data_IF_412904395974
#
_entry.id   IF_412904395974
#
_cell.length_a   1.000
_cell.length_b   1.000
_cell.length_c   1.000
_cell.angle_alpha   90.00
_cell.angle_beta   90.00
_cell.angle_gamma   90.00
#
_symmetry.space_group_name_H-M   'P 1'
#
loop_
_entity.id
_entity.type
_entity.pdbx_description
1 polymer ?
#
# COMPACT_ATOMS: atom_id res chain seq x y z
N UNK A 1 -2.68 -46.08 -2.24
CA UNK A 1 -1.26 -45.89 -1.70
C UNK A 1 0.00 -45.18 -2.50
N UNK A 2 -0.18 -45.70 -3.19
CA UNK A 2 0.94 -45.00 -4.67
C UNK A 2 0.13 -43.84 -4.90
N UNK A 3 -0.87 -43.40 -5.09
CA UNK A 3 -1.71 -41.77 -5.44
C UNK A 3 -1.39 -40.88 -3.50
N UNK A 4 -1.80 -41.69 -2.91
CA UNK A 4 -1.26 -40.55 -1.83
C UNK A 4 0.32 -39.96 -1.34
N UNK A 5 1.25 -41.42 -1.91
CA UNK A 5 2.73 -41.31 -1.88
C UNK A 5 2.93 -40.28 -3.26
N UNK A 6 2.25 -40.08 -4.23
CA UNK A 6 2.25 -39.12 -5.16
C UNK A 6 1.99 -37.45 -4.52
N UNK A 7 1.16 -37.62 -4.16
CA UNK A 7 0.14 -36.38 -3.32
C UNK A 7 1.28 -35.87 -2.66
N UNK A 8 1.83 -36.56 -1.79
CA UNK A 8 2.59 -36.37 -0.56
C UNK A 8 4.16 -35.07 -1.02
N UNK A 9 4.38 -36.59 -2.41
CA UNK A 9 5.84 -36.19 -2.70
C UNK A 9 5.57 -34.91 -3.50
N UNK A 10 4.66 -34.14 -4.29
CA UNK A 10 4.42 -32.95 -4.92
C UNK A 10 3.78 -32.08 -4.06
N UNK A 11 3.52 -32.27 -2.37
CA UNK A 11 3.10 -31.10 -1.69
C UNK A 11 4.62 -30.93 -0.79
N UNK A 12 5.62 -31.89 -0.89
CA UNK A 12 6.71 -31.58 -0.63
C UNK A 12 7.33 -30.69 -1.39
N UNK A 13 7.65 -31.27 -2.98
CA UNK A 13 8.13 -29.88 -3.83
C UNK A 13 8.32 -29.08 -3.85
N UNK A 14 6.03 -28.69 -3.40
CA UNK A 14 5.33 -27.50 -3.70
C UNK A 14 6.07 -26.16 -2.39
N UNK A 15 6.20 -26.95 -1.16
CA UNK A 15 6.66 -26.06 -0.51
C UNK A 15 7.98 -25.61 -0.63
N UNK A 16 9.42 -26.69 -0.95
CA UNK A 16 10.60 -26.76 -1.01
C UNK A 16 10.75 -25.50 -1.90
N UNK A 17 9.77 -25.40 -3.24
CA UNK A 17 9.63 -24.41 -4.37
C UNK A 17 9.44 -23.31 -3.64
N UNK A 18 8.19 -23.24 -2.79
CA UNK A 18 7.75 -21.69 -2.15
C UNK A 18 8.98 -21.45 -0.90
N UNK A 19 9.27 -21.67 -0.32
CA UNK A 19 10.81 -21.88 0.90
C UNK A 19 11.74 -20.78 -0.32
N UNK A 20 11.90 -21.45 -1.31
CA UNK A 20 12.76 -20.81 -2.04
C UNK A 20 12.72 -19.63 -2.46
N UNK A 21 11.82 -19.69 -3.00
CA UNK A 21 11.23 -18.45 -3.93
C UNK A 21 11.28 -17.22 -2.57
N UNK A 22 10.64 -17.79 -1.21
CA UNK A 22 10.45 -16.64 -0.01
C UNK A 22 11.71 -16.28 0.19
N UNK A 23 13.22 -17.30 0.37
CA UNK A 23 14.40 -16.80 0.47
C UNK A 23 14.92 -15.82 -0.01
N UNK A 24 14.27 -15.85 -1.96
CA UNK A 24 15.30 -14.72 -2.98
C UNK A 24 14.53 -14.06 -2.89
N UNK A 25 13.16 -13.78 -2.17
CA UNK A 25 12.41 -12.49 -1.95
C UNK A 25 13.03 -11.79 -1.01
N UNK A 26 13.38 -12.50 -0.12
CA UNK A 26 14.01 -12.03 1.06
C UNK A 26 15.47 -11.32 0.71
N UNK A 27 15.80 -12.11 0.07
CA UNK A 27 17.87 -12.15 -0.51
C UNK A 27 17.18 -10.33 -0.86
N UNK A 28 16.39 -10.19 -1.59
CA UNK A 28 16.13 -9.28 -2.86
C UNK A 28 15.58 -8.19 -2.11
N UNK A 29 14.95 -8.20 -0.66
CA UNK A 29 14.25 -7.05 -0.61
C UNK A 29 15.35 -6.25 0.56
N UNK A 30 15.99 -7.22 1.42
CA UNK A 30 16.90 -6.30 2.06
C UNK A 30 18.35 -6.64 1.56
N UNK A 31 18.57 -6.08 -0.06
CA UNK A 31 19.90 -6.21 -0.47
C UNK A 31 20.72 -5.02 -0.24
N UNK A 32 19.83 -3.77 0.46
CA UNK A 32 20.66 -2.36 0.98
C UNK A 32 20.95 -2.69 2.39
N UNK A 33 21.75 -1.85 2.56
CA UNK A 33 21.89 -1.36 3.96
C UNK A 33 20.74 -0.37 3.93
N UNK A 34 20.29 -0.22 5.30
CA UNK A 34 19.35 0.70 6.06
C UNK A 34 20.21 2.16 6.43
N UNK A 35 20.04 3.17 5.38
CA UNK A 35 20.92 4.54 5.78
C UNK A 35 21.02 5.08 6.92
N UNK A 36 21.74 5.74 7.79
CA UNK A 36 22.18 6.22 8.90
C UNK A 36 21.42 7.14 9.60
N UNK A 37 21.12 8.40 8.65
CA UNK A 37 19.84 8.83 8.98
C UNK A 37 19.06 8.78 7.94
N UNK A 38 17.67 8.38 8.79
CA UNK A 38 16.39 7.76 8.17
C UNK A 38 15.72 8.77 7.75
N UNK A 39 16.19 9.61 6.60
CA UNK A 39 15.63 10.67 5.15
C UNK A 39 15.58 9.92 4.48
N UNK A 40 14.13 10.69 4.01
CA UNK A 40 13.26 10.15 2.09
C UNK A 40 14.67 10.59 1.65
N UNK A 41 16.12 11.56 1.68
CA UNK A 41 16.49 11.36 0.27
C UNK A 41 17.65 10.55 0.48
N UNK A 42 17.83 10.22 1.57
CA UNK A 42 19.22 9.08 1.79
C UNK A 42 18.19 7.83 1.44
N UNK A 43 16.97 7.67 2.07
CA UNK A 43 16.80 5.69 1.58
C UNK A 43 16.47 6.27 0.34
N UNK A 44 15.82 7.36 -0.69
CA UNK A 44 16.27 7.44 -2.43
C UNK A 44 17.34 7.07 -2.89
N UNK A 45 18.10 7.55 -2.19
CA UNK A 45 19.76 7.59 -2.76
C UNK A 45 20.74 6.02 -2.61
N UNK A 46 20.12 5.43 -1.85
CA UNK A 46 20.37 4.06 -1.32
C UNK A 46 19.48 2.55 -2.30
N UNK A 47 18.86 3.09 -2.96
CA UNK A 47 17.50 2.76 -3.93
C UNK A 47 18.42 2.80 -5.15
N UNK A 48 18.43 1.64 -6.18
CA UNK A 48 18.44 1.31 -7.88
C UNK A 48 17.60 2.26 -8.22
N UNK A 49 18.23 2.77 -9.64
CA UNK A 49 17.85 3.11 -10.48
C UNK A 49 16.44 2.53 -10.39
N UNK A 50 16.33 1.44 -10.90
CA UNK A 50 14.99 0.63 -11.46
C UNK A 50 14.01 0.33 -10.18
N UNK A 51 14.80 0.50 -9.18
CA UNK A 51 13.12 0.89 -7.75
C UNK A 51 12.70 2.24 -7.78
N UNK A 52 13.78 2.79 -8.20
CA UNK A 52 13.12 4.88 -8.13
C UNK A 52 12.34 4.65 -9.52
N UNK A 53 12.64 4.38 -10.58
CA UNK A 53 11.73 4.20 -11.94
C UNK A 53 10.59 3.77 -11.60
N UNK A 54 10.31 2.21 -10.37
CA UNK A 54 9.11 1.91 -10.10
C UNK A 54 8.30 3.04 -9.14
N UNK A 55 9.22 3.53 -8.56
CA UNK A 55 8.45 4.71 -7.74
C UNK A 55 7.82 5.65 -8.72
N UNK A 56 8.27 5.95 -9.72
CA UNK A 56 7.86 7.13 -10.46
C UNK A 56 6.96 6.87 -11.32
N UNK A 57 6.99 5.09 -11.88
CA UNK A 57 6.00 5.27 -12.73
C UNK A 57 4.64 4.60 -11.77
N UNK A 58 4.61 4.11 -10.86
CA UNK A 58 3.31 4.25 -9.34
C UNK A 58 3.10 5.80 -8.81
N UNK A 59 3.72 6.69 -9.12
CA UNK A 59 3.30 7.91 -8.41
C UNK A 59 2.74 8.57 -9.85
N UNK A 60 3.03 8.22 -11.45
CA UNK A 60 2.44 8.92 -12.51
C UNK A 60 3.44 9.76 -12.39
N UNK A 61 4.52 10.45 -12.32
CA UNK A 61 5.89 11.34 -12.48
C UNK A 61 6.17 11.52 -14.31
N UNK A 62 5.86 11.82 -14.72
CA UNK A 62 6.11 12.44 -16.22
C UNK A 62 7.81 13.06 -16.59
N UNK A 63 8.11 13.22 -17.69
CA UNK A 63 9.59 13.61 -17.90
C UNK A 63 10.52 13.72 -16.83
N UNK A 64 10.64 12.01 -16.30
CA UNK A 64 11.85 11.74 -15.57
C UNK A 64 12.40 10.84 -15.98
N UNK A 65 11.90 9.83 -17.14
CA UNK A 65 12.16 8.72 -17.48
C UNK A 65 13.87 8.52 -18.15
N UNK A 66 14.40 9.81 -18.39
CA UNK A 66 15.63 9.94 -18.87
C UNK A 66 16.52 10.64 -17.87
N UNK A 67 16.30 10.65 -16.45
CA UNK A 67 16.76 11.24 -16.01
C UNK A 67 17.92 10.15 -15.12
N UNK A 68 19.14 10.84 -14.83
CA UNK A 68 20.50 9.54 -14.12
C UNK A 68 19.89 9.33 -12.89
N UNK A 69 20.24 8.09 -12.03
CA UNK A 69 19.82 7.66 -10.66
C UNK A 69 19.61 9.00 -9.40
N UNK A 70 21.05 10.00 -9.57
CA UNK A 70 21.02 10.68 -8.46
C UNK A 70 20.08 11.95 -8.55
N UNK A 71 19.90 12.50 -10.33
CA UNK A 71 18.77 13.54 -10.50
C UNK A 71 17.40 12.96 -10.18
N UNK A 72 16.83 11.93 -10.70
CA UNK A 72 15.51 11.02 -10.21
C UNK A 72 15.31 11.10 -8.92
N UNK A 73 16.42 10.78 -8.15
CA UNK A 73 15.96 10.49 -6.08
C UNK A 73 15.79 12.03 -5.60
N UNK A 74 16.44 13.25 -6.40
CA UNK A 74 16.00 14.71 -5.96
C UNK A 74 14.99 14.77 -6.58
N UNK A 75 14.66 14.66 -7.55
CA UNK A 75 13.20 14.65 -8.17
C UNK A 75 11.51 14.36 -7.11
N UNK A 76 12.09 12.94 -6.55
CA UNK A 76 11.20 11.65 -6.63
C UNK A 76 10.65 12.51 -5.06
N UNK A 77 11.76 12.78 -4.19
CA UNK A 77 11.72 13.45 -3.05
C UNK A 77 10.46 14.57 -2.54
N UNK A 78 10.52 15.37 -3.26
CA UNK A 78 9.09 16.35 -3.50
C UNK A 78 8.20 15.68 -3.86
N UNK A 79 7.80 15.12 -4.79
CA UNK A 79 6.87 14.31 -5.32
C UNK A 79 5.93 13.28 -4.24
N UNK A 80 7.17 12.83 -3.68
CA UNK A 80 6.84 11.68 -2.53
C UNK A 80 6.18 12.43 -1.50
N UNK A 81 6.24 13.43 -1.26
CA UNK A 81 6.04 14.08 0.37
C UNK A 81 4.42 14.79 -0.34
N UNK A 82 4.71 15.28 -1.78
CA UNK A 82 3.44 16.05 -1.84
C UNK A 82 2.43 14.98 -2.24
N UNK A 83 2.37 14.02 -2.97
CA UNK A 83 1.85 12.74 -2.53
C UNK A 83 1.29 12.17 -1.44
N UNK A 84 1.86 12.07 -0.48
CA UNK A 84 1.70 11.50 0.92
C UNK A 84 1.11 12.24 1.47
N UNK A 85 0.42 13.59 1.43
CA UNK A 85 0.04 14.46 1.73
C UNK A 85 -1.42 14.65 1.27
N UNK A 86 -1.89 14.24 -0.11
CA UNK A 86 -2.70 13.68 -0.35
C UNK A 86 -3.59 12.70 -0.25
N UNK A 87 -2.74 12.05 -0.13
CA UNK A 87 -2.96 10.66 -0.40
C UNK A 87 -3.28 10.35 1.92
N UNK A 88 -2.78 10.70 2.23
CA UNK A 88 -2.90 10.72 3.66
C UNK A 88 -4.71 10.08 4.25
N UNK A 89 -5.18 11.21 4.03
CA UNK A 89 -6.78 11.26 4.27
C UNK A 89 -7.84 10.09 3.49
N UNK A 90 -6.83 9.44 2.79
CA UNK A 90 -7.66 7.73 2.28
C UNK A 90 -7.06 6.84 2.90
N UNK A 91 -6.36 6.51 3.63
CA UNK A 91 -5.60 5.19 4.49
C UNK A 91 -7.14 4.72 4.89
N UNK A 92 -6.92 3.71 5.24
CA UNK A 92 -7.45 2.81 5.88
C UNK A 92 -7.05 2.34 7.45
N UNK A 93 -7.78 1.91 7.97
CA UNK A 93 -7.54 1.66 9.91
C UNK A 93 -5.72 1.23 9.86
N UNK A 94 -5.27 0.02 8.77
CA UNK A 94 -4.51 -0.87 9.08
C UNK A 94 -3.31 -0.23 8.19
N UNK A 95 -3.08 0.50 7.65
CA UNK A 95 -2.31 1.53 7.20
C UNK A 95 -1.94 2.38 8.42
N UNK A 96 -3.08 3.27 8.57
CA UNK A 96 -3.09 3.94 10.07
C UNK A 96 -2.45 3.87 11.23
N UNK A 97 -2.44 2.41 11.90
CA UNK A 97 -1.79 1.35 12.76
C UNK A 97 -0.37 1.26 12.36
N UNK A 98 -0.27 0.75 11.28
CA UNK A 98 1.16 0.64 10.60
C UNK A 98 2.33 2.02 10.60
N UNK A 99 1.50 2.84 9.97
CA UNK A 99 2.10 4.33 10.77
C UNK A 99 2.52 4.31 11.84
N UNK A 100 1.38 4.42 12.83
CA UNK A 100 1.46 4.68 13.99
C UNK A 100 2.62 3.18 14.82
N UNK A 101 2.88 2.06 14.25
CA UNK A 101 3.74 1.37 14.13
C UNK A 101 5.27 1.98 14.32
N UNK A 102 5.06 2.73 12.92
CA UNK A 102 6.77 3.39 12.94
C UNK A 102 7.14 4.80 13.53
N UNK A 103 6.24 5.12 14.15
CA UNK A 103 6.25 6.18 14.99
C UNK A 103 6.54 6.11 16.30
N UNK A 104 6.34 5.03 17.23
CA UNK A 104 6.32 4.43 17.95
C UNK A 104 7.88 3.37 18.36
N UNK A 105 8.17 3.04 17.56
CA UNK A 105 9.74 1.78 16.49
C UNK A 105 10.55 3.47 16.56
N UNK A 106 9.93 4.50 16.23
CA UNK A 106 11.16 5.55 15.97
C UNK A 106 11.51 5.25 14.63
N UNK A 107 10.95 5.00 13.58
CA UNK A 107 10.87 4.68 12.31
C UNK A 107 11.80 3.53 11.45
N UNK A 108 11.87 2.42 12.54
CA UNK A 108 11.98 1.34 11.97
C UNK A 108 11.76 0.11 13.10
N UNK A 109 11.70 -0.95 11.98
CA UNK A 109 11.15 -2.19 12.96
C UNK A 109 11.80 -3.51 12.35
N UNK A 110 11.62 -4.37 12.99
CA UNK A 110 11.87 -5.76 12.64
C UNK A 110 11.17 -6.54 13.02
N UNK A 111 10.26 -6.51 13.64
CA UNK A 111 9.08 -7.46 13.58
C UNK A 111 7.39 -7.70 12.67
N UNK A 112 7.95 -6.61 11.54
CA UNK A 112 7.04 -6.72 10.44
C UNK A 112 6.95 -7.72 9.67
N UNK A 113 6.10 -8.55 9.15
CA UNK A 113 6.50 -9.60 8.19
C UNK A 113 6.71 -9.26 6.57
N UNK A 114 7.34 -10.06 6.20
CA UNK A 114 7.90 -9.58 4.80
C UNK A 114 7.55 -9.93 3.47
N UNK A 115 6.20 -10.64 3.91
CA UNK A 115 5.04 -10.91 2.80
C UNK A 115 3.39 -10.00 3.22
N UNK A 116 3.87 -8.83 4.18
CA UNK A 116 2.56 -8.09 3.79
C UNK A 116 2.74 -7.56 2.46
N UNK A 117 1.45 -7.78 1.74
CA UNK A 117 1.21 -7.05 0.71
C UNK A 117 1.38 -5.33 0.72
N UNK A 118 0.41 -4.76 2.15
CA UNK A 118 0.44 -3.52 2.55
C UNK A 118 2.08 -2.70 2.68
N UNK A 119 2.62 -3.54 3.24
CA UNK A 119 4.30 -3.19 3.15
C UNK A 119 4.81 -2.89 1.88
N UNK A 120 4.71 -4.07 0.97
CA UNK A 120 5.36 -3.83 -0.68
C UNK A 120 4.36 -2.98 -1.52
N UNK A 121 3.44 -2.25 -0.96
CA UNK A 121 2.15 -1.11 -2.14
C UNK A 121 3.06 0.48 -1.28
N UNK A 122 3.09 0.17 0.01
CA UNK A 122 3.90 1.51 0.55
C UNK A 122 5.63 1.86 0.16
N UNK A 123 5.94 0.93 0.17
CA UNK A 123 7.41 0.61 -0.23
C UNK A 123 7.37 1.21 -2.25
N UNK A 124 6.32 0.40 -2.75
CA UNK A 124 6.30 1.21 -4.51
C UNK A 124 6.17 2.55 -4.26
N UNK A 125 5.45 3.22 -3.19
CA UNK A 125 4.96 4.83 -3.27
C UNK A 125 6.14 5.57 -2.79
N UNK A 126 7.06 4.61 -2.39
CA UNK A 126 8.59 5.37 -1.72
C UNK A 126 8.14 6.07 -0.35
N UNK A 127 7.22 5.66 0.34
CA UNK A 127 6.68 6.08 1.67
C UNK A 127 7.61 5.38 2.55
N UNK A 128 8.08 4.11 2.29
CA UNK A 128 8.98 3.01 3.29
C UNK A 128 10.18 2.14 2.72
N UNK A 129 10.87 1.93 3.15
CA UNK A 129 11.82 0.89 2.67
C UNK A 129 11.98 -0.32 3.94
N UNK A 130 12.73 -1.08 3.28
CA UNK A 130 13.53 -2.33 4.19
C UNK A 130 14.93 -2.25 3.91
N UNK A 131 15.84 -2.74 4.51
CA UNK A 131 17.14 -3.22 4.31
C UNK A 131 17.99 -3.46 5.77
N UNK A 132 19.23 -3.66 5.60
CA UNK A 132 19.90 -4.45 7.00
C UNK A 132 20.33 -2.97 8.02
N UNK A 133 19.91 -3.38 9.35
CA UNK A 133 20.71 -2.57 9.90
C UNK A 133 21.47 -3.38 11.09
N UNK A 134 22.99 -3.02 10.83
CA UNK A 134 23.67 -3.86 11.53
C UNK A 134 23.55 -5.76 10.77
N UNK A 135 23.28 -6.86 11.33
CA UNK A 135 23.06 -7.67 11.14
C UNK A 135 21.43 -7.84 11.29
N UNK A 136 20.26 -7.03 11.78
CA UNK A 136 18.96 -6.67 11.95
C UNK A 136 18.11 -7.08 10.08
N UNK A 137 17.22 -7.58 9.78
CA UNK A 137 16.43 -7.08 8.61
C UNK A 137 15.65 -6.17 9.61
N UNK A 138 15.36 -4.97 8.25
CA UNK A 138 14.47 -3.81 9.52
C UNK A 138 13.40 -3.10 8.05
N UNK A 139 12.38 -3.15 8.41
CA UNK A 139 11.70 -1.70 7.69
C UNK A 139 11.58 -0.71 8.19
N UNK A 140 11.79 0.35 7.61
CA UNK A 140 12.02 1.50 8.18
C UNK A 140 11.44 2.79 7.07
N UNK A 141 10.61 4.08 7.54
CA UNK A 141 10.13 5.27 7.45
C UNK A 141 10.93 5.98 7.60
N UNK A 142 10.69 6.90 6.49
CA UNK A 142 11.54 8.12 6.74
C UNK A 142 11.40 9.41 7.77
N UNK A 143 12.06 10.03 8.26
CA UNK A 143 11.76 11.08 8.91
C UNK A 143 10.32 12.08 8.68
N UNK A 144 10.22 12.48 7.32
CA UNK A 144 10.14 13.09 6.47
C UNK A 144 8.35 13.12 6.22
N UNK A 145 8.12 11.16 6.19
CA UNK A 145 6.98 10.65 6.06
C UNK A 145 6.15 10.30 7.18
N UNK A 146 7.10 10.29 8.41
CA UNK A 146 6.56 10.20 9.91
C UNK A 146 6.14 11.84 9.90
N UNK A 147 6.57 13.18 9.77
CA UNK A 147 6.38 14.08 10.24
C UNK A 147 5.14 14.75 9.63
N UNK A 148 5.04 14.32 8.46
CA UNK A 148 3.66 14.21 7.24
C UNK A 148 2.46 13.72 8.19
N UNK A 149 2.80 12.95 8.38
CA UNK A 149 1.34 11.78 9.34
C UNK A 149 1.43 12.19 10.71
N UNK A 150 2.52 12.61 11.68
CA UNK A 150 2.09 13.28 12.93
C UNK A 150 1.58 14.82 12.79
N UNK A 151 1.34 15.46 11.34
CA UNK A 151 0.26 16.43 11.21
C UNK A 151 -0.99 16.45 11.55
N UNK A 152 -1.39 15.12 10.72
CA UNK A 152 -2.41 14.41 10.97
C UNK A 152 -3.34 13.82 12.27
N UNK A 153 -1.95 12.84 13.10
CA UNK A 153 -2.47 11.95 14.03
C UNK A 153 -3.10 12.83 14.91
N UNK A 154 -4.62 12.21 15.38
CA UNK A 154 -5.41 13.34 16.21
C UNK A 154 -6.79 11.79 16.04
N UNK A 155 -6.93 11.79 17.05
CA UNK A 155 -8.25 11.05 17.23
C UNK A 155 -9.45 11.08 16.16
N UNK A 156 -9.64 12.56 15.30
CA UNK A 156 -10.18 12.47 14.71
C UNK A 156 -9.61 11.99 13.08
N UNK A 157 -8.75 11.45 12.77
CA UNK A 157 -7.84 11.11 11.35
C UNK A 157 -7.50 9.57 12.21
N UNK A 158 -7.79 9.22 13.25
CA UNK A 158 -7.74 7.39 13.45
C UNK A 158 -9.53 7.43 13.36
N UNK A 159 -10.57 7.99 13.57
CA UNK A 159 -11.60 7.91 13.00
C UNK A 159 -12.20 7.99 11.32
N UNK A 160 -11.54 8.65 10.86
CA UNK A 160 -11.55 9.18 9.52
C UNK A 160 -11.21 7.49 9.07
N UNK A 161 -9.62 6.98 9.23
CA UNK A 161 -8.99 6.09 8.72
C UNK A 161 -9.96 4.55 9.20
N UNK A 162 -10.88 4.47 9.99
CA UNK A 162 -11.69 3.89 10.47
C UNK A 162 -12.86 3.41 9.88
N UNK A 163 -13.45 5.38 9.74
CA UNK A 163 -14.81 5.54 8.39
C UNK A 163 -14.25 4.57 6.88
N UNK A 164 -12.82 4.98 6.36
CA UNK A 164 -12.16 4.79 5.19
C UNK A 164 -12.62 3.10 5.08
N UNK A 165 -12.19 2.43 6.33
CA UNK A 165 -12.69 1.07 6.33
C UNK A 165 -13.54 0.24 6.43
N UNK A 166 -14.68 0.76 6.66
CA UNK A 166 -16.22 0.49 6.59
C UNK A 166 -16.59 1.11 5.32
N UNK A 167 -16.47 2.00 4.63
CA UNK A 167 -16.25 2.91 3.25
C UNK A 167 -16.32 1.23 2.73
N UNK A 168 -14.92 0.76 2.63
CA UNK A 168 -14.82 -0.34 1.87
C UNK A 168 -14.67 -1.79 2.02
N UNK A 169 -15.23 -1.85 3.40
CA UNK A 169 -16.08 -3.00 3.68
C UNK A 169 -17.53 -3.16 2.53
N UNK A 170 -18.13 -1.77 3.36
CA UNK A 170 -19.18 -1.72 2.58
C UNK A 170 -19.68 -2.02 1.36
N UNK A 171 -18.10 -1.12 0.50
CA UNK A 171 -18.60 -1.71 -1.26
C UNK A 171 -18.06 -3.21 -1.61
N UNK A 172 -17.48 -3.68 -0.67
CA UNK A 172 -17.18 -5.05 -1.33
C UNK A 172 -18.25 -5.88 -1.12
N UNK A 173 -19.20 -5.39 0.38
CA UNK A 173 -20.41 -6.05 0.19
C UNK A 173 -21.34 -6.23 -0.86
N UNK A 174 -21.39 -5.07 -1.48
CA UNK A 174 -22.01 -4.46 -2.32
C UNK A 174 -22.06 -5.26 -3.99
N UNK A 175 -20.14 -5.28 -3.85
CA UNK A 175 -20.07 -5.68 -5.18
C UNK A 175 -19.72 -7.07 -5.08
N UNK A 176 -19.84 -7.76 -3.65
CA UNK A 176 -19.81 -9.13 -3.77
C UNK A 176 -21.66 -9.78 -4.98
N UNK A 177 -22.22 -9.08 -4.15
CA UNK A 177 -23.98 -9.24 -5.04
C UNK A 177 -23.80 -8.85 -6.13
N UNK A 178 -23.09 -7.56 -6.73
CA UNK A 178 -23.41 -7.06 -8.28
C UNK A 178 -22.69 -7.43 -8.91
N UNK A 179 -21.03 -7.37 -8.70
CA UNK A 179 -20.11 -7.71 -9.30
C UNK A 179 -19.47 -6.00 -9.44
N UNK A 180 -20.01 -5.66 -10.14
CA UNK A 180 -19.51 -4.04 -11.01
C UNK A 180 -20.72 -3.03 -10.38
N UNK A 181 -19.78 -1.80 -10.29
CA UNK A 181 -20.88 -0.67 -10.13
C UNK A 181 -20.33 0.70 -10.46
N UNK A 182 -20.91 1.52 -10.74
CA UNK A 182 -19.90 3.12 -11.19
C UNK A 182 -19.94 3.87 -9.70
N UNK A 183 -18.92 4.80 -9.69
CA UNK A 183 -18.74 5.51 -8.74
C UNK A 183 -20.01 6.17 -8.36
N UNK A 184 -20.41 6.61 -8.56
CA UNK A 184 -21.60 7.75 -8.42
C UNK A 184 -22.74 6.62 -7.68
N UNK A 185 -23.34 5.79 -8.29
CA UNK A 185 -24.31 4.60 -8.03
C UNK A 185 -23.62 4.05 -6.49
N UNK A 186 -22.57 3.58 -6.59
CA UNK A 186 -21.79 3.14 -5.40
C UNK A 186 -21.83 3.82 -4.56
N UNK A 187 -21.05 5.00 -4.28
CA UNK A 187 -20.83 6.45 -3.19
C UNK A 187 -22.55 6.43 -2.82
N UNK A 188 -23.50 6.82 -3.66
CA UNK A 188 -24.56 7.17 -2.89
C UNK A 188 -25.19 5.89 -2.03
N UNK A 189 -24.98 4.47 -2.49
CA UNK A 189 -25.41 3.37 -1.85
C UNK A 189 -24.81 3.37 -0.73
N UNK A 190 -23.33 3.45 -0.26
CA UNK A 190 -22.11 3.39 0.67
C UNK A 190 -22.79 5.05 1.40
N UNK A 191 -22.69 5.42 1.30
CA UNK A 191 -23.37 7.05 2.00
C UNK A 191 -24.66 6.91 2.52
N UNK A 192 -25.73 6.42 2.09
CA UNK A 192 -26.77 6.07 2.57
C UNK A 192 -26.80 4.63 4.02
N UNK A 193 -25.98 4.34 4.26
CA UNK A 193 -25.28 3.48 4.74
C UNK A 193 -25.18 4.02 6.37
N UNK A 194 -24.16 5.10 5.80
CA UNK A 194 -23.64 5.96 7.10
C UNK A 194 -23.79 6.54 7.71
N UNK A 195 -23.62 6.70 9.30
CA UNK A 195 -24.60 7.80 10.13
C UNK A 195 -24.36 9.65 9.60
N UNK A 196 -25.59 10.10 9.96
CA UNK A 196 -26.10 11.56 9.54
C UNK A 196 -24.64 12.36 9.55
N UNK A 197 -23.49 12.25 10.86
CA UNK A 197 -22.36 13.18 10.46
C UNK A 197 -21.22 12.79 9.71
N UNK A 198 -21.37 11.34 9.30
CA UNK A 198 -19.83 10.84 8.78
C UNK A 198 -20.58 11.05 7.24
N UNK A 199 -21.83 11.12 6.56
CA UNK A 199 -22.34 11.54 5.23
C UNK A 199 -21.65 12.34 4.91
N UNK A 200 -22.00 13.32 6.11
CA UNK A 200 -21.70 15.13 5.91
C UNK A 200 -20.59 15.52 5.69
N UNK A 201 -19.75 14.90 6.34
CA UNK A 201 -18.14 15.05 5.82
C UNK A 201 -17.50 13.82 4.86
N UNK A 202 -17.95 13.20 3.90
CA UNK A 202 -17.84 11.81 2.75
C UNK A 202 -18.27 12.98 1.69
N UNK A 203 -16.93 13.62 1.07
CA UNK A 203 -17.44 13.96 -0.04
C UNK A 203 -16.97 12.89 -1.73
N UNK A 204 -17.71 12.91 -2.53
CA UNK A 204 -17.35 11.92 -3.33
C UNK A 204 -16.18 12.17 -3.94
N UNK A 205 -15.25 13.09 -3.81
CA UNK A 205 -13.96 13.18 -3.83
C UNK A 205 -13.16 11.94 -3.27
N UNK A 206 -13.61 12.00 -1.46
CA UNK A 206 -12.63 11.20 -0.73
C UNK A 206 -13.17 10.09 -0.95
N UNK A 207 -14.27 9.53 -1.26
CA UNK A 207 -14.73 8.37 -1.37
C UNK A 207 -14.02 7.97 -2.54
N UNK A 208 -13.95 8.68 -3.72
CA UNK A 208 -12.89 7.78 -5.03
C UNK A 208 -11.39 7.54 -4.97
N UNK A 209 -11.02 8.09 -3.96
CA UNK A 209 -9.40 8.52 -3.25
C UNK A 209 -9.39 6.99 -2.32
N UNK A 210 -10.43 6.86 -1.28
CA UNK A 210 -10.41 5.48 -0.70
C UNK A 210 -10.68 3.92 -1.31
N UNK A 211 -11.39 4.43 -2.61
CA UNK A 211 -11.78 3.06 -3.44
C UNK A 211 -10.10 2.84 -4.13
N UNK A 212 -9.47 3.88 -4.81
CA UNK A 212 -8.25 4.25 -4.97
C UNK A 212 -7.23 2.56 -4.72
N UNK A 213 -7.19 3.72 -2.93
CA UNK A 213 -6.20 3.20 -2.04
C UNK A 213 -6.22 1.69 -2.16
N UNK A 214 -7.63 1.96 -1.47
CA UNK A 214 -8.37 0.27 -1.40
C UNK A 214 -7.80 -0.63 -2.38
N UNK A 215 -8.30 -0.05 -3.51
CA UNK A 215 -8.09 -1.04 -4.62
C UNK A 215 -6.14 -1.95 -4.71
N UNK A 216 -5.22 -0.85 -4.27
CA UNK A 216 -4.05 -1.46 -4.76
C UNK A 216 -3.75 -2.51 -3.57
N UNK A 217 -4.17 -2.54 -2.56
CA UNK A 217 -3.43 -3.73 -1.56
C UNK A 217 -4.21 -4.51 -1.20
N UNK A 218 -6.02 -4.37 -0.74
CA UNK A 218 -6.82 -5.25 -0.22
C UNK A 218 -7.19 -6.80 -0.59
N UNK A 219 -6.76 -6.85 -2.09
CA UNK A 219 -7.22 -7.81 -2.72
C UNK A 219 -8.97 -7.92 -2.47
N UNK A 220 -9.76 -6.88 -2.16
CA UNK A 220 -11.45 -7.22 -2.46
C UNK A 220 -11.97 -6.41 -3.51
N UNK A 221 -11.23 -5.64 -4.20
CA UNK A 221 -12.10 -5.29 -5.17
C UNK A 221 -11.10 -4.50 -6.02
N UNK A 222 -11.87 -4.07 -7.59
CA UNK A 222 -10.37 -3.34 -8.25
C UNK A 222 -10.94 -1.67 -8.66
N UNK A 223 -10.38 -0.92 -8.66
CA UNK A 223 -11.06 0.65 -8.95
C UNK A 223 -10.15 0.52 -10.57
N UNK A 224 -11.31 0.73 -11.52
CA UNK A 224 -11.54 0.86 -12.62
C UNK A 224 -11.51 2.44 -12.81
N UNK A 225 -11.49 2.92 -14.38
CA UNK A 225 -12.14 4.48 -14.59
C UNK A 225 -13.39 4.90 -14.44
N UNK A 226 -14.04 3.93 -14.19
CA UNK A 226 -15.55 4.40 -14.54
C UNK A 226 -16.53 4.05 -13.24
N UNK A 227 -15.90 2.85 -12.67
CA UNK A 227 -16.33 2.48 -11.28
C UNK A 227 -15.34 1.14 -10.73
N UNK A 228 -16.32 0.46 -9.51
CA UNK A 228 -15.21 -0.70 -8.86
C UNK A 228 -15.77 -1.92 -9.50
N UNK A 229 -14.91 -2.76 -9.40
CA UNK A 229 -15.50 -4.31 -9.51
C UNK A 229 -14.81 -5.20 -8.64
N UNK A 230 -15.69 -6.03 -8.17
CA UNK A 230 -15.55 -7.46 -7.16
C UNK A 230 -14.30 -8.13 -7.80
N UNK A 231 -13.11 -8.44 -6.99
CA UNK A 231 -11.66 -9.03 -7.56
C UNK A 231 -11.92 -10.20 -8.03
N UNK A 232 -12.81 -10.63 -7.81
CA UNK A 232 -12.99 -12.12 -8.80
C UNK A 232 -13.53 -12.16 -10.00
N UNK A 233 -14.83 -10.73 -10.36
CA UNK A 233 -15.12 -10.63 -11.68
C UNK A 233 -14.14 -10.39 -12.98
N UNK A 234 -13.74 -11.33 -13.81
CA UNK A 234 -13.49 -11.47 -14.83
C UNK A 234 -13.59 -10.13 -16.14
N UNK A 235 -14.72 -10.52 -16.06
CA UNK A 235 -15.59 -9.66 -17.48
C UNK A 235 -16.28 -8.57 -16.82
N UNK A 236 -16.33 -7.60 -16.48
CA UNK A 236 -17.38 -6.52 -16.27
C UNK A 236 -18.76 -6.48 -16.96
N UNK A 237 -18.18 -6.32 -18.49
CA UNK A 237 -19.11 -6.51 -19.36
C UNK A 237 -20.32 -7.80 -19.58
N UNK A 238 -19.80 -8.80 -18.31
CA UNK A 238 -20.24 -10.52 -18.61
C UNK A 238 -21.97 -9.40 -17.40
N UNK A 239 -22.12 -8.70 -17.09
CA UNK A 239 -23.43 -8.20 -15.83
C UNK A 239 -24.03 -7.28 -16.96
#
# INVERSE_FOLDING_TARGET
>A
MEDQKNELTQAESLAQMMEADMEERKKALYRHKMPEKNTLKEMLSAMTKAELDDIRYNLNISGASSLKKAELAEKLAPEILKFARIWLPSILLEEYECFQHFILEKGKSSKLRDDDVRLDYLRGLGLLSCGKDGDKLVWYMPKEIRDEFKKLDSPNFEALATMNTEITRLTAGYLFYCGYMDYETLYTKVAGQLEADQRENLSFKDFVGVMLNASCWTNTIVALPQGVKYYTLIDENAL
#
